data_IF_950849452047
#
_entry.id   IF_950849452047
#
_cell.length_a   1.000
_cell.length_b   1.000
_cell.length_c   1.000
_cell.angle_alpha   90.00
_cell.angle_beta   90.00
_cell.angle_gamma   90.00
#
_symmetry.space_group_name_H-M   'P 1'
#
loop_
_entity.id
_entity.type
_entity.pdbx_description
1 polymer ?
#
# COMPACT_ATOMS: atom_id res chain seq x y z
N UNK A 1 5.54 13.29 -22.23
CA UNK A 1 5.39 14.43 -21.86
C UNK A 1 4.90 15.08 -20.49
N UNK A 2 3.79 13.96 -20.01
CA UNK A 2 2.97 13.91 -18.84
C UNK A 2 4.27 13.36 -17.70
N UNK A 3 5.29 12.92 -17.79
CA UNK A 3 6.47 13.05 -16.98
C UNK A 3 7.68 14.06 -16.94
N UNK A 4 8.00 14.53 -17.86
CA UNK A 4 8.16 15.98 -17.92
C UNK A 4 7.83 16.85 -17.23
N UNK A 5 6.71 17.39 -17.35
CA UNK A 5 5.78 18.45 -16.85
C UNK A 5 5.64 17.90 -14.88
N UNK A 6 5.37 16.18 -14.37
CA UNK A 6 5.30 16.39 -12.91
C UNK A 6 6.89 16.26 -12.36
N UNK A 7 7.94 16.31 -13.09
CA UNK A 7 9.45 16.53 -12.29
C UNK A 7 9.32 18.34 -12.26
N UNK A 8 9.32 18.60 -13.37
CA UNK A 8 9.10 20.63 -13.74
C UNK A 8 8.75 20.85 -12.19
N UNK A 9 7.41 20.60 -11.87
CA UNK A 9 6.60 21.40 -10.82
C UNK A 9 7.20 20.79 -9.50
N UNK A 10 8.18 19.33 -9.45
CA UNK A 10 8.32 18.55 -8.34
C UNK A 10 9.21 19.61 -8.15
N UNK A 11 10.63 19.82 -8.99
CA UNK A 11 11.89 20.79 -8.54
C UNK A 11 11.20 22.00 -7.97
N UNK A 12 10.53 22.33 -8.25
CA UNK A 12 10.11 24.07 -7.44
C UNK A 12 10.31 24.09 -5.84
N UNK A 13 9.35 22.63 -5.38
CA UNK A 13 9.84 22.54 -4.11
C UNK A 13 11.26 21.66 -3.50
N UNK A 14 11.74 21.26 -4.07
CA UNK A 14 13.01 20.14 -4.30
C UNK A 14 13.68 21.27 -3.11
N UNK A 15 14.15 22.47 -3.07
CA UNK A 15 14.68 23.23 -1.93
C UNK A 15 13.98 23.62 -0.86
N UNK A 16 12.87 23.71 -0.66
CA UNK A 16 11.52 23.59 0.62
C UNK A 16 12.07 22.75 1.22
N UNK A 17 11.97 21.48 1.35
CA UNK A 17 12.89 20.05 2.29
C UNK A 17 14.16 20.31 1.96
N UNK A 18 14.93 20.49 1.25
CA UNK A 18 16.50 20.03 1.44
C UNK A 18 16.76 21.17 2.29
N UNK A 19 16.14 22.09 2.86
CA UNK A 19 16.71 23.28 3.76
C UNK A 19 16.31 23.06 5.19
N UNK A 20 15.20 22.19 5.34
CA UNK A 20 14.95 21.39 6.32
C UNK A 20 15.59 19.96 7.10
N UNK A 21 16.77 19.80 6.45
CA UNK A 21 17.45 18.48 6.56
C UNK A 21 18.96 19.02 7.46
N UNK A 22 19.12 18.53 8.44
CA UNK A 22 20.66 18.85 9.06
C UNK A 22 21.93 18.13 8.16
N UNK A 23 21.24 17.15 7.08
CA UNK A 23 22.16 16.73 6.20
C UNK A 23 21.21 15.37 5.20
N UNK A 24 22.13 15.08 4.49
CA UNK A 24 21.71 13.49 3.67
C UNK A 24 21.40 12.52 5.06
N UNK A 25 20.05 11.73 4.72
CA UNK A 25 19.37 10.60 4.99
C UNK A 25 19.74 9.33 4.48
N UNK A 26 21.04 8.84 5.08
CA UNK A 26 21.78 7.86 5.28
C UNK A 26 21.05 6.45 5.16
N UNK A 27 21.12 5.10 4.15
CA UNK A 27 20.90 3.84 4.59
C UNK A 27 21.44 3.67 5.71
N UNK A 28 20.71 2.83 6.73
CA UNK A 28 20.79 2.51 7.90
C UNK A 28 21.62 0.99 7.41
N UNK A 29 20.50 0.01 6.66
CA UNK A 29 20.70 -1.40 6.43
C UNK A 29 20.00 -1.70 5.46
N UNK A 30 19.41 -2.74 4.85
CA UNK A 30 18.28 -3.64 4.21
C UNK A 30 17.47 -4.40 5.59
N UNK A 31 16.10 -4.21 5.50
CA UNK A 31 15.19 -5.00 6.85
C UNK A 31 13.96 -5.30 5.99
N UNK A 32 13.88 -4.12 4.98
CA UNK A 32 12.20 -4.76 3.99
C UNK A 32 12.79 -4.55 2.48
N UNK A 33 12.57 -5.87 1.86
CA UNK A 33 12.60 -6.13 0.51
C UNK A 33 11.69 -5.96 -0.07
N UNK A 34 10.96 -4.39 -0.37
CA UNK A 34 9.45 -4.55 -0.92
C UNK A 34 9.50 -4.58 -2.70
N UNK A 35 8.72 -5.58 -2.99
CA UNK A 35 8.50 -5.70 -4.51
C UNK A 35 7.55 -5.44 -5.05
N UNK A 36 7.32 -4.43 -5.80
CA UNK A 36 6.39 -3.76 -7.03
C UNK A 36 6.00 -5.05 -8.29
N UNK A 37 5.44 -5.89 -7.78
CA UNK A 37 5.13 -6.87 -9.15
C UNK A 37 4.27 -6.59 -10.01
N UNK A 38 3.70 -5.95 -10.20
CA UNK A 38 3.31 -5.13 -11.74
C UNK A 38 2.77 -3.93 -11.63
N UNK A 39 1.90 -3.51 -12.84
CA UNK A 39 0.94 -2.10 -12.24
C UNK A 39 -0.13 -2.68 -12.92
N UNK A 40 -0.71 -3.88 -13.10
CA UNK A 40 -1.52 -4.55 -13.29
C UNK A 40 -3.22 -4.23 -12.71
N UNK A 41 -3.93 -3.83 -12.49
CA UNK A 41 -4.87 -3.89 -11.86
C UNK A 41 -6.28 -3.82 -11.73
N UNK A 42 -7.68 -4.35 -11.09
CA UNK A 42 -8.74 -4.65 -10.98
C UNK A 42 -9.71 -3.50 -11.34
N UNK A 43 -8.92 -2.41 -10.67
CA UNK A 43 -9.33 -0.87 -9.84
C UNK A 43 -8.50 0.18 -10.83
N UNK A 44 -9.38 0.93 -10.68
CA UNK A 44 -9.05 2.63 -11.62
C UNK A 44 -8.77 3.86 -10.47
N UNK A 45 -8.28 4.07 -8.88
CA UNK A 45 -8.19 4.50 -8.38
C UNK A 45 -7.73 5.61 -8.29
N UNK A 46 -8.52 6.95 -8.03
CA UNK A 46 -8.48 8.21 -8.30
C UNK A 46 -6.84 8.77 -7.96
N UNK A 47 -6.10 8.25 -6.80
CA UNK A 47 -5.19 8.56 -6.02
C UNK A 47 -4.20 7.57 -6.17
N UNK A 48 -4.18 6.56 -7.41
CA UNK A 48 -2.80 5.95 -7.57
C UNK A 48 -1.87 6.35 -8.15
N UNK A 49 -0.73 6.52 -6.89
CA UNK A 49 0.78 6.88 -7.32
C UNK A 49 1.49 6.42 -8.57
N UNK A 50 1.23 4.58 -8.90
CA UNK A 50 2.01 4.07 -9.52
C UNK A 50 0.75 4.06 -10.95
N UNK A 51 -0.23 4.59 -10.96
CA UNK A 51 -0.68 4.73 -12.15
C UNK A 51 -1.48 3.08 -12.63
N UNK A 52 -1.95 2.18 -12.35
CA UNK A 52 -2.25 1.22 -11.87
C UNK A 52 -3.42 0.49 -12.61
N UNK A 53 -3.94 0.02 -12.95
CA UNK A 53 -5.33 -0.55 -13.92
C UNK A 53 -5.17 -1.82 -14.66
N UNK A 54 -6.55 -1.79 -15.57
CA UNK A 54 -6.55 -3.23 -16.10
C UNK A 54 -5.84 -3.29 -17.59
N UNK A 55 -5.93 -2.19 -18.24
CA UNK A 55 -4.58 -2.07 -19.42
C UNK A 55 -3.62 -2.29 -19.02
N UNK A 56 -2.87 -2.31 -17.90
CA UNK A 56 -1.39 -2.20 -17.66
C UNK A 56 -1.34 -3.59 -18.09
N UNK A 57 0.12 -3.77 -18.56
CA UNK A 57 0.81 -4.94 -19.14
C UNK A 57 2.14 -5.72 -18.00
N UNK A 58 2.64 -4.31 -17.58
CA UNK A 58 3.96 -4.85 -16.45
C UNK A 58 3.62 -5.25 -15.14
N UNK A 59 4.20 -6.31 -15.69
CA UNK A 59 4.30 -7.83 -14.65
C UNK A 59 5.91 -8.27 -14.66
N UNK A 60 5.95 -8.33 -12.86
CA UNK A 60 7.34 -8.71 -12.57
C UNK A 60 7.33 -10.30 -13.51
N UNK A 61 8.67 -10.53 -13.56
CA UNK A 61 8.60 -11.57 -14.26
C UNK A 61 9.34 -13.03 -13.19
N UNK A 62 9.37 -14.12 -13.63
CA UNK A 62 9.53 -15.05 -12.43
C UNK A 62 10.80 -14.96 -12.38
N UNK A 63 11.33 -15.01 -13.22
CA UNK A 63 12.83 -14.60 -13.34
C UNK A 63 13.60 -13.41 -11.76
N UNK A 64 13.09 -12.55 -12.30
CA UNK A 64 13.41 -11.38 -11.05
C UNK A 64 12.52 -11.74 -9.90
N UNK A 65 11.19 -12.51 -9.26
CA UNK A 65 11.05 -13.19 -8.39
C UNK A 65 12.10 -13.83 -7.84
N UNK A 66 12.46 -14.82 -8.56
CA UNK A 66 13.44 -15.75 -8.42
C UNK A 66 14.90 -15.48 -7.63
N UNK A 67 15.09 -14.17 -8.37
CA UNK A 67 16.36 -13.44 -7.21
C UNK A 67 16.01 -12.45 -6.48
N UNK A 68 15.04 -12.50 -6.07
CA UNK A 68 14.79 -11.96 -4.65
C UNK A 68 14.72 -13.19 -3.89
N UNK A 69 14.04 -14.00 -4.17
CA UNK A 69 14.22 -14.92 -3.19
C UNK A 69 15.51 -15.33 -3.07
N UNK A 70 16.36 -15.32 -3.74
CA UNK A 70 17.95 -15.69 -3.83
C UNK A 70 18.42 -14.24 -2.85
N UNK A 71 17.95 -13.31 -2.97
CA UNK A 71 18.71 -12.30 -2.07
C UNK A 71 18.52 -12.44 -1.02
N UNK A 72 16.94 -12.42 -0.75
CA UNK A 72 16.27 -12.87 0.93
C UNK A 72 16.82 -13.59 1.50
N UNK A 73 17.57 -15.11 0.90
CA UNK A 73 18.23 -16.22 1.33
C UNK A 73 19.74 -15.50 2.05
N UNK A 74 19.93 -15.13 1.32
CA UNK A 74 21.57 -14.72 1.36
C UNK A 74 22.14 -13.39 2.46
N UNK A 75 20.59 -12.55 2.63
CA UNK A 75 20.89 -11.47 3.41
C UNK A 75 20.15 -11.70 4.73
N UNK A 76 20.74 -12.41 5.52
CA UNK A 76 19.82 -12.64 6.95
C UNK A 76 19.02 -11.14 7.78
N UNK A 77 19.62 -10.04 7.14
CA UNK A 77 18.94 -8.34 7.05
C UNK A 77 17.98 -8.24 7.02
N UNK A 78 17.78 -8.78 5.83
CA UNK A 78 16.07 -8.90 5.62
C UNK A 78 15.19 -9.82 6.53
N UNK A 79 14.43 -8.86 7.28
CA UNK A 79 13.65 -9.44 7.87
C UNK A 79 11.93 -9.52 7.64
N UNK A 80 11.36 -8.54 6.62
CA UNK A 80 10.34 -8.14 5.73
C UNK A 80 10.09 -8.14 4.40
N UNK A 81 9.13 -9.06 3.86
CA UNK A 81 8.79 -9.04 2.71
C UNK A 81 7.65 -8.54 2.16
N UNK A 82 7.67 -6.80 1.69
CA UNK A 82 6.45 -6.13 1.34
C UNK A 82 6.11 -6.35 0.11
N UNK A 83 4.98 -7.04 -0.48
CA UNK A 83 4.56 -7.25 -1.68
C UNK A 83 3.33 -6.03 -2.24
N UNK A 84 3.90 -5.48 -3.13
CA UNK A 84 2.96 -4.07 -3.79
C UNK A 84 2.74 -4.37 -4.94
N UNK A 85 2.09 -3.29 -5.60
CA UNK A 85 1.81 -2.89 -7.22
C UNK A 85 0.70 -2.59 -7.61
N UNK A 86 -0.05 -2.70 -8.57
CA UNK A 86 -1.32 -2.84 -8.61
C UNK A 86 -2.44 -3.42 -8.11
N UNK A 87 -2.95 -4.57 -8.74
CA UNK A 87 -3.32 -6.00 -7.30
C UNK A 87 -2.06 -6.71 -7.84
N UNK A 88 -1.36 -7.12 -6.45
CA UNK A 88 -0.24 -8.03 -6.39
C UNK A 88 -0.68 -9.62 -7.46
N UNK A 89 -2.23 -10.02 -7.13
CA UNK A 89 -2.99 -11.27 -7.07
C UNK A 89 -2.84 -11.11 -8.55
N UNK A 90 -2.85 -9.92 -9.80
CA UNK A 90 -2.92 -10.06 -10.65
C UNK A 90 -1.38 -10.49 -11.76
N UNK A 91 -0.12 -10.89 -10.64
CA UNK A 91 1.21 -11.63 -11.25
C UNK A 91 0.81 -12.83 -11.31
N UNK A 92 0.74 -13.21 -12.32
CA UNK A 92 0.99 -15.35 -12.36
C UNK A 92 1.90 -16.14 -11.68
N UNK A 93 3.03 -15.54 -11.19
CA UNK A 93 3.59 -16.21 -10.66
C UNK A 93 3.78 -16.00 -9.03
N UNK A 94 3.24 -15.22 -8.79
CA UNK A 94 2.75 -14.34 -7.02
C UNK A 94 2.36 -15.94 -6.04
N UNK A 95 1.81 -16.81 -6.56
CA UNK A 95 1.48 -17.69 -6.20
C UNK A 95 2.27 -19.04 -5.65
N UNK A 96 3.13 -18.98 -6.71
CA UNK A 96 4.29 -19.75 -6.36
C UNK A 96 5.36 -19.14 -5.52
N UNK A 97 5.83 -17.92 -5.42
CA UNK A 97 6.66 -17.00 -4.76
C UNK A 97 6.36 -17.06 -3.36
N UNK A 98 5.07 -16.78 -3.30
CA UNK A 98 4.68 -16.86 -1.20
C UNK A 98 4.83 -17.96 -1.10
N UNK A 99 4.42 -19.39 -1.42
CA UNK A 99 4.82 -20.81 -1.02
C UNK A 99 6.21 -20.83 -0.97
N UNK A 100 7.31 -20.41 -1.94
CA UNK A 100 8.88 -21.05 -1.89
C UNK A 100 8.91 -19.45 -0.59
N UNK A 101 8.71 -18.54 -0.52
CA UNK A 101 9.24 -17.35 0.61
C UNK A 101 8.75 -17.43 1.71
N UNK A 102 7.66 -18.46 2.56
CA UNK A 102 6.95 -18.56 3.17
C UNK A 102 8.36 -19.91 3.80
N UNK A 103 8.79 -20.42 2.99
CA UNK A 103 9.81 -21.79 3.59
C UNK A 103 10.77 -20.79 3.86
N UNK A 104 11.43 -19.77 3.93
CA UNK A 104 12.50 -19.23 4.20
C UNK A 104 12.00 -18.36 5.64
N UNK A 105 10.48 -17.97 6.44
CA UNK A 105 10.67 -17.88 7.51
C UNK A 105 10.55 -16.42 7.66
N UNK A 106 10.42 -15.59 7.14
CA UNK A 106 10.34 -14.62 6.71
C UNK A 106 9.04 -13.84 6.81
N UNK A 107 8.97 -12.67 7.98
CA UNK A 107 7.45 -12.15 7.78
C UNK A 107 7.09 -11.49 6.59
N UNK A 108 5.95 -11.47 5.72
CA UNK A 108 5.39 -11.41 4.37
C UNK A 108 3.84 -10.69 5.01
N UNK A 109 4.07 -9.77 3.77
CA UNK A 109 2.95 -8.59 4.16
C UNK A 109 2.66 -8.24 2.06
N UNK A 110 1.31 -8.60 2.55
CA UNK A 110 0.81 -7.98 1.16
C UNK A 110 -0.02 -6.89 0.82
N UNK A 111 -0.15 -5.61 0.26
CA UNK A 111 -0.63 -4.25 0.29
C UNK A 111 -1.75 -4.99 -1.32
N UNK A 112 -3.13 -5.33 -0.50
CA UNK A 112 -3.91 -5.82 -1.43
C UNK A 112 -5.39 -4.78 -1.54
N UNK A 113 -5.92 -4.80 -2.39
CA UNK A 113 -7.27 -3.93 -2.44
C UNK A 113 -8.28 -4.63 -1.92
N UNK A 114 -7.84 -5.57 -1.89
CA UNK A 114 -9.19 -6.93 -1.14
C UNK A 114 -10.41 -7.40 -2.33
N UNK A 115 -10.66 -5.94 -3.22
CA UNK A 115 -12.11 -6.77 -3.78
C UNK A 115 -11.63 -7.49 -5.21
N UNK A 116 -10.24 -7.66 -5.02
CA UNK A 116 -9.61 -8.64 -6.13
C UNK A 116 -10.05 -9.74 -5.68
N UNK A 117 -10.13 -10.06 -4.39
CA UNK A 117 -10.20 -11.89 -3.71
C UNK A 117 -12.06 -11.97 -4.49
N UNK A 118 -12.68 -11.08 -4.21
CA UNK A 118 -13.88 -11.41 -4.65
C UNK A 118 -14.46 -11.90 -6.14
N UNK A 119 -13.18 -11.92 -6.80
CA UNK A 119 -13.68 -12.36 -8.53
C UNK A 119 -12.86 -13.86 -8.01
N UNK A 120 -13.75 -15.14 -8.78
CA UNK A 120 -13.48 -16.43 -8.82
C UNK A 120 -11.81 -16.68 -8.90
N UNK A 121 -11.58 -16.27 -9.84
CA UNK A 121 -9.91 -16.30 -10.26
C UNK A 121 -8.98 -16.35 -9.46
N UNK A 122 -9.21 -15.24 -8.42
CA UNK A 122 -8.39 -14.95 -7.60
C UNK A 122 -8.70 -15.23 -6.47
N UNK A 123 -10.30 -16.19 -6.02
CA UNK A 123 -10.74 -15.96 -4.68
C UNK A 123 -9.55 -16.89 -3.72
N UNK A 124 -9.26 -17.63 -4.32
CA UNK A 124 -7.81 -19.04 -3.69
C UNK A 124 -6.74 -17.88 -2.92
N UNK A 125 -6.53 -17.03 -3.28
CA UNK A 125 -5.28 -16.53 -2.26
C UNK A 125 -5.53 -15.76 -1.24
N UNK A 126 -7.09 -16.04 -0.76
CA UNK A 126 -7.37 -15.69 0.95
C UNK A 126 -6.98 -17.26 1.46
N UNK A 127 -7.05 -18.08 0.63
CA UNK A 127 -6.32 -19.29 1.84
C UNK A 127 -5.17 -19.50 1.25
N UNK A 128 -4.64 -19.09 0.37
CA UNK A 128 -2.55 -19.34 0.26
C UNK A 128 -2.04 -17.93 0.97
N UNK A 129 -2.77 -16.69 1.42
CA UNK A 129 -2.94 -16.26 2.56
C UNK A 129 -2.42 -16.82 3.77
N UNK A 130 -3.69 -17.30 4.19
CA UNK A 130 -3.60 -17.57 5.55
C UNK A 130 -2.69 -18.86 5.99
N UNK A 131 -2.76 -19.96 4.67
CA UNK A 131 -1.79 -20.91 4.68
C UNK A 131 -0.26 -20.76 5.23
N UNK A 132 -0.02 -19.69 4.44
CA UNK A 132 1.67 -18.73 4.42
C UNK A 132 1.74 -18.16 5.28
N UNK A 133 0.72 -17.40 6.17
CA UNK A 133 1.31 -16.67 7.63
C UNK A 133 1.54 -15.53 6.38
N UNK A 134 0.80 -14.82 5.36
CA UNK A 134 1.04 -13.32 5.07
C UNK A 134 0.05 -12.19 5.73
N UNK A 135 0.70 -11.46 6.01
CA UNK A 135 -0.17 -10.09 6.80
C UNK A 135 -0.47 -9.29 5.56
N UNK A 136 -2.45 -9.30 5.50
CA UNK A 136 -2.73 -8.12 4.67
C UNK A 136 -3.12 -7.05 5.20
N UNK A 137 -2.55 -6.22 4.11
CA UNK A 137 -2.86 -4.10 4.41
C UNK A 137 -4.04 -4.33 3.44
N UNK A 138 -4.90 -3.94 3.75
CA UNK A 138 -6.34 -3.85 3.15
C UNK A 138 -6.40 -2.57 2.70
N UNK A 139 -6.42 -1.94 1.53
CA UNK A 139 -6.26 -0.44 1.50
C UNK A 139 -8.06 -0.34 1.17
N UNK A 140 -8.65 0.79 2.62
CA UNK A 140 -9.66 1.11 2.67
C UNK A 140 -9.26 3.06 2.99
N UNK A 141 -9.69 3.65 2.10
CA UNK A 141 -9.80 4.90 2.19
C UNK A 141 -10.75 5.76 3.28
N UNK A 142 -11.53 5.16 3.15
CA UNK A 142 -13.05 5.84 4.16
C UNK A 142 -13.93 4.57 4.66
N UNK A 143 -14.71 4.83 5.66
CA UNK A 143 -15.84 3.54 6.33
C UNK A 143 -17.24 4.21 5.89
N UNK A 144 -17.16 5.15 4.83
CA UNK A 144 -18.59 5.98 4.15
C UNK A 144 -18.67 4.96 2.67
N UNK A 145 -19.43 4.39 2.92
CA UNK A 145 -19.42 3.25 1.27
C UNK A 145 -19.11 4.68 0.04
N UNK A 146 -19.98 5.97 0.10
CA UNK A 146 -19.93 7.15 -1.20
C UNK A 146 -18.75 7.58 -1.42
N UNK A 147 -17.69 7.87 -0.05
CA UNK A 147 -16.47 8.25 0.00
C UNK A 147 -15.25 7.66 -0.61
N UNK A 148 -15.73 6.30 0.07
CA UNK A 148 -14.87 4.81 -0.39
C UNK A 148 -14.78 4.65 -2.26
N UNK A 149 -15.92 4.45 -2.93
CA UNK A 149 -16.29 4.60 -4.00
C UNK A 149 -16.15 5.62 -4.95
N UNK A 150 -16.13 6.69 -4.31
CA UNK A 150 -15.50 8.03 -5.37
C UNK A 150 -13.77 7.74 -5.41
N UNK A 151 -13.49 7.15 -4.96
CA UNK A 151 -12.20 7.23 -4.62
C UNK A 151 -11.76 5.64 -5.33
N UNK A 152 -11.98 5.11 -5.51
CA UNK A 152 -11.93 3.92 -5.72
C UNK A 152 -12.72 2.84 -6.71
N UNK A 153 -13.95 3.24 -7.18
CA UNK A 153 -14.78 2.88 -8.30
C UNK A 153 -15.81 2.29 -7.50
N UNK A 154 -16.92 2.64 -8.03
CA UNK A 154 -18.32 1.90 -7.67
C UNK A 154 -18.62 0.71 -7.46
N UNK A 155 -19.18 0.61 -5.99
CA UNK A 155 -19.00 -0.89 -5.27
C UNK A 155 -17.76 -1.58 -4.88
N UNK A 156 -16.82 -0.62 -5.00
CA UNK A 156 -15.60 -0.60 -4.01
C UNK A 156 -16.17 -1.14 -2.52
N UNK A 157 -16.75 -0.52 -2.00
CA UNK A 157 -16.96 -0.48 -0.24
C UNK A 157 -17.89 -1.50 0.06
N UNK A 158 -19.02 -2.09 -0.78
CA UNK A 158 -19.44 -3.38 -0.46
C UNK A 158 -18.52 -4.33 -1.15
N UNK A 159 -17.66 -4.97 -1.73
CA UNK A 159 -16.98 -6.07 -2.25
C UNK A 159 -15.96 -6.05 -1.18
N UNK A 160 -15.71 -5.26 -0.90
CA UNK A 160 -14.29 -4.96 0.28
C UNK A 160 -14.53 -5.47 1.50
N UNK A 161 -15.99 -4.88 2.34
CA UNK A 161 -16.39 -5.93 3.05
C UNK A 161 -17.01 -6.73 3.36
N UNK A 162 -17.45 -7.28 2.07
CA UNK A 162 -17.71 -8.83 1.37
C UNK A 162 -16.40 -9.96 2.11
N UNK A 163 -15.43 -9.24 1.43
CA UNK A 163 -14.18 -9.93 1.75
C UNK A 163 -13.35 -10.33 3.07
N UNK A 164 -14.01 -9.16 3.81
CA UNK A 164 -13.35 -8.92 4.82
C UNK A 164 -13.75 -9.53 5.98
N UNK A 165 -15.07 -9.69 5.43
CA UNK A 165 -15.95 -10.55 6.67
C UNK A 165 -15.76 -12.13 6.54
N UNK A 166 -15.12 -12.41 5.00
CA UNK A 166 -14.94 -13.53 4.80
C UNK A 166 -13.66 -14.07 5.23
N UNK A 167 -12.43 -13.10 5.68
CA UNK A 167 -11.11 -13.21 5.88
C UNK A 167 -10.86 -13.19 7.74
N UNK A 168 -12.28 -12.41 7.68
CA UNK A 168 -12.65 -12.32 9.40
C UNK A 168 -12.92 -13.76 10.05
N UNK A 169 -13.62 -14.26 9.27
CA UNK A 169 -14.13 -16.01 9.34
C UNK A 169 -12.98 -16.72 9.65
N UNK A 170 -12.12 -16.70 8.81
CA UNK A 170 -10.97 -17.29 8.29
C UNK A 170 -9.52 -16.97 9.58
N UNK A 171 -10.15 -16.12 10.39
CA UNK A 171 -9.09 -15.58 11.45
C UNK A 171 -8.55 -15.02 11.47
N UNK A 172 -8.36 -14.04 10.44
CA UNK A 172 -7.73 -12.42 9.96
C UNK A 172 -8.63 -11.77 10.90
N UNK A 173 -7.41 -10.41 11.34
CA UNK A 173 -8.04 -9.50 12.28
C UNK A 173 -8.19 -9.46 13.37
N UNK A 174 -8.36 -11.00 14.37
CA UNK A 174 -9.03 -11.72 14.93
C UNK A 174 -7.93 -12.23 16.44
N UNK A 175 -7.82 -11.61 17.65
CA UNK A 175 -6.66 -12.10 18.56
C UNK A 175 -6.16 -13.62 18.38
N UNK A 176 -5.40 -13.76 18.62
CA UNK A 176 -4.16 -15.31 18.90
C UNK A 176 -4.39 -15.81 17.61
N UNK A 177 -5.08 -15.65 16.59
CA UNK A 177 -4.71 -16.53 15.33
C UNK A 177 -3.35 -16.28 14.45
N UNK A 178 -2.77 -15.22 14.68
CA UNK A 178 -1.39 -14.84 14.31
C UNK A 178 -1.71 -14.06 12.56
N UNK A 179 -2.57 -14.35 12.46
CA UNK A 179 -3.27 -13.71 10.87
C UNK A 179 -3.45 -12.21 11.06
N UNK A 180 -2.73 -11.58 10.55
CA UNK A 180 -3.05 -10.07 10.47
C UNK A 180 -3.96 -9.58 9.07
N UNK A 181 -4.45 -8.53 10.10
CA UNK A 181 -5.56 -7.78 8.29
C UNK A 181 -5.29 -6.52 9.29
N UNK A 182 -4.45 -5.69 8.46
CA UNK A 182 -4.27 -4.51 8.55
C UNK A 182 -4.78 -3.44 7.53
N UNK A 183 -5.27 -2.23 8.32
CA UNK A 183 -5.78 -1.27 6.79
C UNK A 183 -4.80 0.30 6.77
N UNK A 184 -5.16 0.11 5.54
CA UNK A 184 -4.08 1.54 4.86
C UNK A 184 -5.43 2.20 4.66
N UNK A 185 -5.10 3.62 5.16
CA UNK A 185 -6.35 4.62 5.00
C UNK A 185 -5.38 5.86 4.11
N UNK A 186 -5.90 6.36 2.95
CA UNK A 186 -5.71 7.31 2.43
C UNK A 186 -6.66 9.09 2.41
N UNK A 187 -6.57 9.64 2.84
CA UNK A 187 -6.91 10.63 2.39
C UNK A 187 -7.85 11.21 1.49
N UNK A 188 -8.97 11.04 1.16
CA UNK A 188 -10.38 11.43 -0.12
C UNK A 188 -10.02 13.32 -0.28
N UNK A 189 -9.15 13.23 -0.66
CA UNK A 189 -9.01 14.81 -0.81
C UNK A 189 -7.74 15.83 -1.12
N UNK A 190 -7.24 16.81 -1.18
CA UNK A 190 -6.77 17.51 -0.93
C UNK A 190 -5.96 17.99 0.46
N UNK A 191 -5.81 17.42 0.83
CA UNK A 191 -5.68 17.73 2.43
C UNK A 191 -4.69 16.58 3.82
N UNK A 192 -3.73 16.98 4.50
CA UNK A 192 -3.61 15.38 5.19
C UNK A 192 -4.27 14.81 6.67
N UNK A 193 -4.33 13.57 6.56
CA UNK A 193 -5.36 13.63 7.64
C UNK A 193 -4.87 13.71 9.26
N UNK A 194 -5.84 13.42 10.09
CA UNK A 194 -6.20 13.45 10.94
C UNK A 194 -4.64 12.55 12.24
N UNK A 195 -4.59 13.07 12.95
CA UNK A 195 -4.27 11.64 14.07
C UNK A 195 -4.41 10.21 13.70
N UNK A 196 -2.92 9.75 13.14
CA UNK A 196 -3.88 8.01 13.05
C UNK A 196 -4.01 7.57 14.15
N UNK A 197 -4.19 7.83 15.20
CA UNK A 197 -4.52 7.09 16.43
C UNK A 197 -6.40 7.31 16.71
N UNK A 198 -6.71 8.76 15.69
CA UNK A 198 -7.67 8.98 15.92
C UNK A 198 -8.74 8.34 14.98
N UNK A 199 -8.06 8.46 13.90
CA UNK A 199 -8.41 7.42 12.70
C UNK A 199 -8.96 6.08 12.88
N UNK A 200 -7.84 5.12 13.09
CA UNK A 200 -7.96 4.21 13.77
C UNK A 200 -9.07 3.68 14.81
N UNK A 201 -9.15 4.59 16.22
CA UNK A 201 -10.02 4.16 17.00
C UNK A 201 -11.83 4.63 16.40
N UNK A 202 -11.73 5.44 15.21
CA UNK A 202 -13.12 6.21 14.40
C UNK A 202 -13.30 4.64 13.33
N UNK A 203 -12.38 4.15 13.06
CA UNK A 203 -12.25 2.81 11.94
C UNK A 203 -12.93 1.84 13.08
N UNK A 204 -12.14 1.22 14.09
CA UNK A 204 -12.33 0.58 14.74
C UNK A 204 -13.89 0.56 15.29
N UNK A 205 -14.31 1.45 15.70
CA UNK A 205 -15.77 1.70 15.87
C UNK A 205 -16.69 1.49 14.85
N UNK A 206 -16.66 2.15 14.07
CA UNK A 206 -17.73 2.01 12.99
C UNK A 206 -17.36 0.60 11.99
N UNK A 207 -16.43 0.39 11.73
CA UNK A 207 -16.51 -1.46 11.02
C UNK A 207 -17.12 -2.22 12.33
N UNK A 208 -16.60 -2.43 13.24
CA UNK A 208 -17.46 -3.35 14.29
C UNK A 208 -18.84 -2.72 14.61
N UNK A 209 -19.12 -1.48 14.80
CA UNK A 209 -20.34 -1.44 15.02
C UNK A 209 -21.44 -1.84 13.37
N UNK A 210 -21.16 -1.55 12.65
CA UNK A 210 -21.66 -1.19 10.98
C UNK A 210 -22.09 -3.15 10.60
N UNK A 211 -20.57 -3.52 10.54
CA UNK A 211 -19.77 -4.88 9.54
C UNK A 211 -19.79 -6.07 10.60
N UNK A 212 -19.48 -6.02 12.00
CA UNK A 212 -18.92 -6.75 13.15
C UNK A 212 -17.57 -7.54 12.39
N UNK A 213 -16.77 -6.28 11.51
CA UNK A 213 -14.92 -6.43 11.03
C UNK A 213 -14.36 -6.01 12.43
N UNK A 214 -13.20 -6.50 12.42
CA UNK A 214 -12.24 -7.23 13.36
C UNK A 214 -11.01 -6.42 12.40
N UNK A 215 -9.76 -5.84 12.49
CA UNK A 215 -8.72 -5.60 12.06
C UNK A 215 -7.42 -5.44 13.30
N UNK A 216 -6.30 -5.37 13.06
CA UNK A 216 -5.62 -5.39 14.19
C UNK A 216 -4.63 -3.84 14.13
N UNK A 217 -4.39 -3.60 12.74
CA UNK A 217 -3.86 -2.01 13.08
C UNK A 217 -4.04 -1.05 11.62
N UNK A 218 -4.32 0.35 11.95
CA UNK A 218 -4.56 1.05 10.75
C UNK A 218 -3.08 1.60 10.18
N UNK A 219 -2.60 1.72 9.15
CA UNK A 219 -1.90 2.86 9.09
C UNK A 219 -1.95 4.13 7.61
N UNK A 220 -1.94 5.48 8.00
CA UNK A 220 -2.33 6.90 8.11
C UNK A 220 -1.58 6.81 6.52
N UNK A 221 -2.03 6.97 5.48
CA UNK A 221 -0.86 7.34 4.42
C UNK A 221 -1.00 8.48 3.91
N UNK A 222 -0.32 9.24 3.55
CA UNK A 222 -0.36 10.48 2.49
C UNK A 222 -0.58 10.31 1.50
N UNK A 223 -1.56 10.89 0.74
CA UNK A 223 -0.38 10.60 -1.18
C UNK A 223 -0.14 11.54 -1.27
N UNK A 224 1.34 10.92 -2.08
CA UNK A 224 2.15 11.35 -2.85
C UNK A 224 1.68 11.85 -3.76
N UNK A 225 1.97 13.42 -4.01
CA UNK A 225 1.73 14.15 -5.79
C UNK A 225 2.12 14.09 -6.88
N UNK A 226 2.21 12.50 -6.89
CA UNK A 226 2.27 12.18 -7.99
C UNK A 226 1.50 11.07 -8.68
N UNK A 227 1.68 10.49 -10.37
CA UNK A 227 0.63 10.04 -11.04
C UNK A 227 -1.09 10.80 -11.30
N UNK A 228 -2.13 9.66 -11.10
CA UNK A 228 -3.64 10.16 -10.97
C UNK A 228 -3.20 11.22 -9.98
N UNK A 229 -3.25 11.21 -8.72
CA UNK A 229 -3.00 12.18 -7.55
C UNK A 229 -2.86 13.54 -8.02
N UNK A 230 -1.15 13.81 -8.62
CA UNK A 230 -1.29 15.01 -8.88
C UNK A 230 -1.67 16.05 -9.70
N UNK A 231 -2.26 14.56 -10.92
CA UNK A 231 -3.17 15.40 -11.91
C UNK A 231 -4.32 16.00 -11.07
N UNK A 232 -4.63 15.19 -10.50
CA UNK A 232 -6.14 16.11 -9.36
C UNK A 232 -6.36 17.25 -8.76
N UNK A 233 -4.69 17.43 -8.09
CA UNK A 233 -4.06 18.34 -7.40
C UNK A 233 -4.21 19.55 -8.80
N UNK A 234 -3.52 19.10 -9.40
CA UNK A 234 -3.75 20.62 -10.65
C UNK A 234 -4.84 20.73 -11.23
N UNK A 235 -5.47 19.71 -11.65
CA UNK A 235 -6.99 19.85 -12.11
C UNK A 235 -8.01 20.58 -11.18
N UNK A 236 -7.64 20.90 -9.76
CA UNK A 236 -8.62 21.28 -9.19
C UNK A 236 -8.02 22.92 -8.03
N UNK A 237 -6.77 22.42 -8.55
CA UNK A 237 -5.92 24.11 -8.20
C UNK A 237 -5.65 23.84 -6.64
N UNK A 238 -5.25 22.93 -6.21
CA UNK A 238 -4.86 22.53 -4.87
C UNK A 238 -3.51 22.21 -4.78
N UNK A 239 -2.48 22.59 -5.60
CA UNK A 239 -1.38 21.40 -5.76
C UNK A 239 -0.55 22.70 -4.99
N UNK A 240 -0.62 23.61 -5.06
CA UNK A 240 0.61 24.52 -3.93
C UNK A 240 -0.05 24.46 -2.84
N UNK A 241 -0.51 24.94 -2.17
CA UNK A 241 -1.61 24.68 -0.95
C UNK A 241 -1.44 23.07 -0.08
N UNK A 242 -1.44 22.29 -1.21
CA UNK A 242 -1.72 20.56 -0.71
C UNK A 242 0.31 20.18 -0.46
N UNK A 243 0.75 20.86 -1.47
CA UNK A 243 2.80 20.99 -0.97
C UNK A 243 3.18 22.19 0.13
N UNK A 244 2.37 23.49 0.02
CA UNK A 244 2.67 23.56 1.50
C UNK A 244 2.60 23.18 2.97
N UNK A 245 1.22 22.53 3.00
CA UNK A 245 1.34 22.03 4.05
C UNK A 245 1.98 20.62 4.16
N UNK A 246 1.71 19.87 3.15
CA UNK A 246 3.45 18.55 3.29
C UNK A 246 4.58 19.22 3.83
N UNK A 247 4.95 20.25 3.65
CA UNK A 247 6.55 21.35 3.65
C UNK A 247 6.23 21.79 5.62
N UNK A 248 5.03 21.95 5.44
CA UNK A 248 4.75 22.77 6.99
C UNK A 248 4.86 21.27 8.31
N UNK A 249 3.79 20.19 7.62
CA UNK A 249 3.78 18.97 8.43
C UNK A 249 5.09 18.39 8.77
N UNK A 250 6.42 18.37 8.05
CA UNK A 250 7.59 17.81 8.03
C UNK A 250 8.41 18.08 9.17
N UNK A 251 7.70 16.51 9.67
CA UNK A 251 8.46 16.49 11.56
C UNK A 251 10.35 16.09 11.13
N UNK A 252 11.23 16.57 11.35
CA UNK A 252 12.30 16.27 11.90
C UNK A 252 12.55 15.13 12.63
N UNK A 253 12.05 14.68 13.92
CA UNK A 253 11.87 13.69 14.70
C UNK A 253 11.37 12.29 13.82
N UNK A 254 11.02 12.43 12.58
CA UNK A 254 10.48 11.15 12.12
C UNK A 254 11.66 10.65 10.99
N UNK A 255 12.78 11.46 10.27
CA UNK A 255 14.06 11.28 9.74
C UNK A 255 14.54 10.07 10.37
N UNK A 256 14.48 9.74 11.62
CA UNK A 256 15.41 8.27 11.32
C UNK A 256 14.70 6.80 11.23
N UNK A 257 13.28 7.55 11.37
CA UNK A 257 12.15 5.72 11.30
C UNK A 257 11.56 5.99 9.11
N UNK A 258 12.12 6.63 9.01
CA UNK A 258 12.05 7.17 7.55
C UNK A 258 12.37 5.30 6.66
N UNK A 259 11.09 5.02 6.14
CA UNK A 259 11.43 3.84 5.41
C UNK A 259 12.79 3.87 4.58
N UNK A 260 12.58 4.67 3.47
CA UNK A 260 14.04 4.37 2.89
C UNK A 260 15.33 4.11 3.23
N UNK A 261 15.30 4.42 4.54
CA UNK A 261 16.82 4.03 5.50
C UNK A 261 17.09 2.72 5.37
N UNK A 262 15.98 1.82 5.45
CA UNK A 262 16.15 0.44 5.74
C UNK A 262 15.23 -0.48 4.66
N UNK A 263 14.64 0.21 3.69
CA UNK A 263 13.83 -0.74 2.70
C UNK A 263 14.75 -0.29 1.23
N UNK A 264 14.67 -1.38 0.37
CA UNK A 264 14.95 -1.61 -0.54
C UNK A 264 13.47 -2.20 -1.68
N UNK A 265 13.17 -1.41 -2.67
CA UNK A 265 12.40 -1.29 -3.29
C UNK A 265 12.66 -1.73 -5.01
N UNK A 266 12.46 -3.53 -5.18
CA UNK A 266 12.28 -3.75 -6.36
C UNK A 266 11.45 -3.51 -7.55
N UNK A 267 11.71 -2.65 -9.00
CA UNK A 267 10.44 -2.51 -9.73
C UNK A 267 10.36 -4.05 -10.18
N UNK A 268 9.17 -3.76 -11.49
CA UNK A 268 8.58 -5.16 -11.98
C UNK A 268 9.68 -5.75 -13.12
N UNK A 269 10.66 -4.52 -13.65
CA UNK A 269 11.75 -4.32 -14.48
C UNK A 269 13.05 -5.08 -14.30
#
# INVERSE_FOLDING_TARGET
MREIRQLDVLEKYHTHFAGKLAGPVLASGVEILQLNVGKRCNLFCRHCHVEAGNERKEVMSGDILKRCLEAIRENSGISTIDITGGAPEMNPFLKGFIKDAAKIGRRMMVRSNLVILADEDYADYAEIYAENGVEIVASLPDCDEARADRQRGAGFFRKFISVAERLNEMGYGKPGTGLLLNIAHNPVGAYLPASQKSIEEDYHIRLKSSHDLDFNALYCINNMPVGRYLDFLLASGNYEDYMQALAEAFNPAALDNVMCRTTVSVAWD
#
